data_IF_247266151588
#
_entry.id   IF_247266151588
#
_cell.length_a   1.000
_cell.length_b   1.000
_cell.length_c   1.000
_cell.angle_alpha   90.00
_cell.angle_beta   90.00
_cell.angle_gamma   90.00
#
_symmetry.space_group_name_H-M   'P 1'
#
loop_
_entity.id
_entity.type
_entity.pdbx_description
1 polymer ?
#
# COMPACT_ATOMS: atom_id res chain seq x y z
N UNK A 1 -26.97 -30.62 -17.08
CA UNK A 1 -25.64 -30.46 -15.88
C UNK A 1 -26.85 -30.80 -15.14
N UNK A 2 -26.22 -31.72 -13.93
CA UNK A 2 -27.12 -32.70 -12.99
C UNK A 2 -25.86 -32.63 -11.97
N UNK A 3 -26.53 -32.46 -10.47
CA UNK A 3 -25.71 -32.38 -8.72
C UNK A 3 -26.25 -33.51 -8.80
N UNK A 4 -25.30 -34.68 -8.08
CA UNK A 4 -25.84 -35.89 -7.62
C UNK A 4 -25.35 -35.95 -6.10
N UNK A 5 -26.11 -36.07 -5.12
CA UNK A 5 -25.71 -36.59 -3.17
C UNK A 5 -25.52 -37.37 -3.35
N UNK A 6 -24.32 -37.91 -3.22
CA UNK A 6 -23.77 -39.42 -3.31
C UNK A 6 -23.33 -39.75 -1.56
N UNK A 7 -24.37 -40.60 -1.05
CA UNK A 7 -24.33 -40.82 0.31
C UNK A 7 -23.20 -42.15 0.15
N UNK A 8 -22.56 -42.31 1.17
CA UNK A 8 -21.49 -43.74 1.28
C UNK A 8 -19.71 -43.89 0.45
N UNK A 9 -19.49 -42.85 0.22
CA UNK A 9 -17.88 -43.18 -0.11
C UNK A 9 -18.00 -43.52 -1.65
N UNK A 10 -18.92 -43.70 -2.37
CA UNK A 10 -19.20 -44.31 -3.89
C UNK A 10 -18.53 -43.07 -5.00
N UNK A 11 -18.21 -41.98 -4.97
CA UNK A 11 -17.92 -41.15 -5.14
C UNK A 11 -17.13 -41.63 -6.42
N UNK A 12 -15.88 -41.57 -6.32
CA UNK A 12 -14.64 -42.45 -6.99
C UNK A 12 -14.99 -43.43 -8.22
N UNK A 13 -16.05 -44.08 -7.46
CA UNK A 13 -16.84 -45.35 -8.64
C UNK A 13 -17.67 -44.49 -9.69
N UNK A 14 -18.51 -44.01 -9.36
CA UNK A 14 -19.26 -42.98 -10.06
C UNK A 14 -18.77 -42.44 -11.12
N UNK A 15 -17.85 -41.37 -10.68
CA UNK A 15 -17.22 -40.47 -11.60
C UNK A 15 -16.43 -41.71 -12.55
N UNK A 16 -15.61 -42.59 -11.98
CA UNK A 16 -14.87 -43.65 -13.04
C UNK A 16 -16.04 -44.10 -14.18
N UNK A 17 -17.21 -44.30 -13.75
CA UNK A 17 -17.81 -45.13 -14.34
C UNK A 17 -18.88 -43.78 -15.65
N UNK A 18 -18.83 -42.74 -15.09
CA UNK A 18 -19.47 -41.28 -15.99
C UNK A 18 -18.19 -41.24 -17.20
N UNK A 19 -17.53 -41.02 -16.24
CA UNK A 19 -16.12 -40.64 -17.50
C UNK A 19 -16.25 -41.91 -18.76
N UNK A 20 -16.56 -43.03 -18.61
CA UNK A 20 -16.51 -43.80 -19.41
C UNK A 20 -18.03 -43.60 -20.83
N UNK A 21 -19.16 -43.17 -20.03
CA UNK A 21 -20.19 -42.82 -21.35
C UNK A 21 -19.82 -41.34 -22.14
N UNK A 22 -19.88 -41.86 -23.33
CA UNK A 22 -19.76 -40.91 -24.63
C UNK A 22 -20.54 -39.84 -24.56
N UNK A 23 -21.31 -40.08 -23.83
CA UNK A 23 -22.80 -38.81 -23.58
C UNK A 23 -22.61 -38.03 -22.41
N UNK A 24 -21.35 -37.82 -21.98
CA UNK A 24 -21.17 -37.40 -20.77
C UNK A 24 -19.96 -36.43 -21.52
N UNK A 25 -20.04 -35.18 -21.14
CA UNK A 25 -18.80 -34.13 -21.72
C UNK A 25 -18.00 -33.77 -20.31
N UNK A 26 -18.31 -33.89 -19.36
CA UNK A 26 -17.12 -33.92 -17.95
C UNK A 26 -17.78 -34.63 -16.69
N UNK A 27 -17.09 -35.05 -15.62
CA UNK A 27 -17.83 -35.40 -14.50
C UNK A 27 -16.64 -34.62 -13.64
N UNK A 28 -16.42 -34.68 -12.62
CA UNK A 28 -15.99 -33.86 -11.76
C UNK A 28 -16.57 -34.11 -9.85
N UNK A 29 -16.05 -34.09 -8.89
CA UNK A 29 -16.44 -33.47 -7.67
C UNK A 29 -17.06 -32.52 -7.55
N UNK A 30 -18.09 -32.59 -6.59
CA UNK A 30 -18.56 -31.31 -6.04
C UNK A 30 -17.85 -30.22 -5.35
N UNK A 31 -17.06 -29.19 -5.76
CA UNK A 31 -16.26 -28.50 -5.33
C UNK A 31 -17.01 -27.91 -4.18
N UNK A 32 -16.29 -27.75 -3.27
CA UNK A 32 -16.67 -26.95 -1.74
C UNK A 32 -15.84 -25.84 -2.25
N UNK A 33 -16.81 -24.58 -2.49
CA UNK A 33 -16.20 -23.57 -2.53
C UNK A 33 -16.19 -22.36 -0.94
N UNK A 34 -15.33 -21.92 -0.21
CA UNK A 34 -15.12 -21.46 1.07
C UNK A 34 -15.18 -20.00 0.57
N UNK A 35 -15.86 -19.42 1.57
CA UNK A 35 -16.11 -17.69 1.41
C UNK A 35 -14.59 -16.92 1.84
N UNK A 36 -14.01 -16.10 0.72
CA UNK A 36 -13.92 -15.38 0.79
C UNK A 36 -13.16 -14.38 1.32
N UNK A 37 -12.28 -13.40 2.36
CA UNK A 37 -12.34 -12.70 3.32
C UNK A 37 -12.82 -11.22 2.96
N UNK A 38 -14.06 -10.99 3.76
CA UNK A 38 -14.72 -9.95 4.06
C UNK A 38 -14.40 -8.96 4.98
N UNK A 39 -13.77 -8.37 5.32
CA UNK A 39 -13.54 -7.22 5.81
C UNK A 39 -15.01 -6.65 6.44
N UNK A 40 -15.10 -6.51 7.62
CA UNK A 40 -16.50 -6.00 8.45
C UNK A 40 -16.40 -4.24 8.43
N UNK A 41 -15.33 -3.59 8.69
CA UNK A 41 -15.01 -2.38 8.67
C UNK A 41 -16.33 -1.23 8.11
N UNK A 42 -17.13 -0.96 8.55
CA UNK A 42 -18.46 0.01 8.40
C UNK A 42 -18.24 0.36 7.04
N UNK A 43 -16.70 0.89 6.50
CA UNK A 43 -17.17 1.36 4.97
C UNK A 43 -16.79 0.34 3.93
N UNK A 44 -16.23 -0.23 4.39
CA UNK A 44 -16.28 -1.68 3.23
C UNK A 44 -17.31 -1.97 3.40
N UNK A 45 -18.17 -3.07 4.36
CA UNK A 45 -19.14 -3.54 4.72
C UNK A 45 -20.26 -3.18 3.79
N UNK A 46 -20.42 -1.67 4.27
CA UNK A 46 -22.06 -0.94 3.96
C UNK A 46 -22.30 -0.44 2.68
N UNK A 47 -21.65 -1.24 1.36
CA UNK A 47 -21.59 -0.78 0.24
C UNK A 47 -20.59 -0.99 -0.31
N UNK A 48 -20.67 -0.72 -1.89
CA UNK A 48 -19.57 -0.50 -3.21
C UNK A 48 -19.23 0.62 -3.21
N UNK A 49 -19.52 2.03 -2.43
CA UNK A 49 -19.67 3.38 -3.19
C UNK A 49 -17.57 3.96 -2.58
N UNK A 50 -17.52 3.01 -1.02
CA UNK A 50 -16.48 3.63 -0.85
C UNK A 50 -15.25 3.14 -0.99
N UNK A 51 -15.25 1.70 -1.02
CA UNK A 51 -13.84 1.12 -1.34
C UNK A 51 -14.25 0.11 -2.65
N UNK A 52 -14.68 0.91 -3.81
CA UNK A 52 -15.63 0.24 -4.83
C UNK A 52 -14.51 -0.52 -6.29
N UNK A 53 -12.60 -0.40 -5.33
CA UNK A 53 -11.87 -0.72 -6.88
C UNK A 53 -12.07 -2.01 -6.02
N UNK A 54 -12.20 -2.59 -4.65
CA UNK A 54 -12.13 -3.85 -4.00
C UNK A 54 -13.20 -4.76 -4.36
N UNK A 55 -14.65 -4.00 -4.08
CA UNK A 55 -15.68 -4.70 -4.38
C UNK A 55 -16.45 -5.27 -5.46
N UNK A 56 -16.47 -4.04 -6.43
CA UNK A 56 -16.52 -4.49 -7.59
C UNK A 56 -15.90 -5.46 -8.92
N UNK A 57 -14.67 -6.23 -8.19
CA UNK A 57 -13.71 -7.06 -8.77
C UNK A 57 -12.74 -6.38 -9.65
N UNK A 58 -12.84 -5.10 -9.44
CA UNK A 58 -11.61 -4.53 -10.54
C UNK A 58 -10.21 -4.84 -9.65
N UNK A 59 -10.13 -4.76 -8.14
CA UNK A 59 -9.25 -5.02 -7.66
C UNK A 59 -9.57 -6.98 -6.60
N UNK A 60 -9.17 -7.89 -7.14
CA UNK A 60 -9.58 -9.34 -5.92
C UNK A 60 -9.61 -9.40 -4.78
N UNK A 61 -9.01 -8.58 -4.24
CA UNK A 61 -8.90 -8.24 -2.99
C UNK A 61 -9.17 -9.46 -1.67
N UNK A 62 -10.20 -9.49 -2.14
CA UNK A 62 -10.91 -10.94 -1.06
C UNK A 62 -9.82 -12.52 -0.89
N UNK A 63 -9.83 -12.41 -2.02
CA UNK A 63 -8.47 -13.59 -2.69
C UNK A 63 -7.23 -13.53 -2.22
N UNK A 64 -6.91 -12.06 -2.10
CA UNK A 64 -5.42 -12.10 -1.52
C UNK A 64 -5.69 -11.65 -0.25
N UNK A 65 -6.58 -11.44 0.71
CA UNK A 65 -6.34 -11.21 2.17
C UNK A 65 -6.96 -13.21 2.17
N UNK A 66 -7.33 -14.07 1.86
CA UNK A 66 -7.75 -15.20 2.20
C UNK A 66 -6.31 -16.04 2.64
N UNK A 67 -5.09 -15.33 1.77
CA UNK A 67 -3.73 -15.23 2.02
C UNK A 67 -2.99 -15.05 2.63
N UNK A 68 -3.09 -15.02 4.56
CA UNK A 68 -2.57 -14.05 5.46
C UNK A 68 -1.06 -14.13 5.58
N UNK A 69 -0.22 -14.89 4.96
CA UNK A 69 0.81 -15.35 5.21
C UNK A 69 1.94 -14.20 5.06
N UNK A 70 1.18 -12.93 5.25
CA UNK A 70 2.41 -11.75 5.00
C UNK A 70 3.11 -11.27 6.09
N UNK A 71 4.51 -11.17 6.45
CA UNK A 71 5.45 -10.49 6.94
C UNK A 71 4.94 -9.60 8.00
N UNK A 72 4.74 -9.45 9.18
CA UNK A 72 4.02 -8.36 10.67
C UNK A 72 5.56 -7.30 10.22
N UNK A 73 6.83 -7.45 9.99
CA UNK A 73 8.00 -6.77 10.04
C UNK A 73 8.08 -6.04 8.84
N UNK A 74 7.43 -6.21 7.44
CA UNK A 74 8.03 -5.40 6.38
C UNK A 74 7.13 -3.64 6.85
N UNK A 75 8.17 -3.08 6.52
CA UNK A 75 7.55 -1.28 6.66
C UNK A 75 7.74 -0.65 5.40
N UNK A 76 6.02 0.07 4.92
CA UNK A 76 6.13 0.92 4.32
C UNK A 76 6.90 2.78 4.34
N UNK A 77 7.46 3.40 3.76
CA UNK A 77 7.74 4.52 4.14
C UNK A 77 6.62 5.43 2.97
N UNK A 78 6.19 6.04 3.49
CA UNK A 78 5.39 6.97 3.38
C UNK A 78 5.68 8.34 3.15
N UNK A 79 6.30 8.44 1.65
CA UNK A 79 7.16 9.95 2.05
C UNK A 79 5.81 11.01 1.47
N UNK A 80 5.30 11.84 1.89
CA UNK A 80 4.07 12.56 1.96
C UNK A 80 3.97 14.02 2.68
N UNK A 81 2.90 14.49 3.39
CA UNK A 81 2.41 15.51 4.10
C UNK A 81 1.92 15.14 5.39
N UNK A 82 3.16 14.13 5.66
CA UNK A 82 2.89 13.35 7.33
C UNK A 82 1.87 12.29 7.43
N UNK A 83 1.33 12.17 8.59
CA UNK A 83 0.34 11.35 8.63
C UNK A 83 0.04 11.56 10.14
N UNK A 84 -1.33 11.53 9.85
CA UNK A 84 -2.45 11.53 11.62
C UNK A 84 -1.96 10.18 12.61
N UNK A 85 -0.76 9.89 13.00
CA UNK A 85 -0.43 9.04 14.08
C UNK A 85 -1.60 8.24 14.76
N UNK A 86 -2.23 9.24 15.32
CA UNK A 86 -3.41 8.95 16.65
C UNK A 86 -4.79 8.59 16.02
N UNK A 87 -4.63 8.65 14.65
CA UNK A 87 -6.22 8.10 13.85
C UNK A 87 -6.40 7.01 13.79
N UNK A 88 -7.78 6.94 14.89
CA UNK A 88 -8.38 5.45 15.43
C UNK A 88 -8.05 4.39 14.48
N UNK A 89 -8.35 4.42 12.94
CA UNK A 89 -7.89 3.76 12.42
C UNK A 89 -6.34 3.00 11.08
N UNK A 90 -5.59 3.92 12.13
CA UNK A 90 -4.08 3.52 11.31
C UNK A 90 -3.39 3.88 12.56
N UNK A 91 -3.58 4.16 14.19
CA UNK A 91 -2.72 4.05 14.96
C UNK A 91 -1.84 2.55 15.36
N UNK A 92 -2.56 1.43 15.16
CA UNK A 92 -2.04 0.42 15.59
C UNK A 92 -0.88 0.00 13.69
N UNK A 93 -1.08 0.80 13.21
CA UNK A 93 -0.39 0.70 11.95
C UNK A 93 1.49 1.58 11.86
N UNK A 94 0.89 2.27 13.00
CA UNK A 94 2.08 3.48 12.06
C UNK A 94 3.01 2.54 13.08
N UNK A 95 4.48 2.45 12.31
CA UNK A 95 5.91 2.24 12.95
C UNK A 95 6.53 2.89 13.86
N UNK A 96 7.31 2.28 14.89
CA UNK A 96 7.86 2.76 16.00
C UNK A 96 9.44 2.53 15.93
N UNK A 97 10.52 3.62 15.97
CA UNK A 97 11.57 3.21 16.04
C UNK A 97 11.85 3.13 17.52
N UNK A 98 12.27 1.11 17.42
CA UNK A 98 12.54 0.38 18.78
C UNK A 98 13.80 0.77 19.01
N UNK A 99 14.79 1.22 18.61
CA UNK A 99 15.84 2.19 18.98
C UNK A 99 16.03 3.60 19.86
N UNK A 100 14.80 3.67 19.85
CA UNK A 100 14.92 5.32 20.58
C UNK A 100 14.03 5.26 21.68
N UNK A 101 14.56 6.00 22.45
CA UNK A 101 13.75 6.15 24.09
C UNK A 101 12.62 7.67 23.78
N UNK A 102 11.61 7.55 23.72
CA UNK A 102 10.63 8.66 23.42
C UNK A 102 10.51 9.89 24.29
N UNK A 103 10.99 10.78 23.60
CA UNK A 103 10.54 12.37 24.31
C UNK A 103 11.82 12.54 25.37
N UNK A 104 13.44 11.95 25.40
CA UNK A 104 13.93 12.38 26.44
C UNK A 104 15.45 13.07 25.54
N UNK A 105 15.06 13.56 24.16
CA UNK A 105 15.74 14.46 23.57
C UNK A 105 17.05 14.50 23.21
N UNK A 106 17.38 13.06 23.17
CA UNK A 106 18.62 12.56 22.83
C UNK A 106 18.33 11.58 21.31
N UNK A 107 19.57 11.59 20.42
CA UNK A 107 19.89 10.55 19.24
C UNK A 107 19.78 9.45 20.11
N UNK A 108 19.05 8.35 20.76
CA UNK A 108 19.81 7.01 20.98
C UNK A 108 20.13 6.17 20.06
N UNK A 109 19.69 5.97 18.61
CA UNK A 109 20.48 5.10 17.94
C UNK A 109 21.55 5.87 17.02
N UNK A 110 21.85 6.77 17.15
CA UNK A 110 22.71 8.19 17.01
C UNK A 110 22.84 8.32 14.94
N UNK A 111 21.77 7.94 14.59
CA UNK A 111 20.98 7.82 13.01
C UNK A 111 20.80 9.44 12.54
N UNK A 112 21.32 10.52 13.81
CA UNK A 112 21.11 11.68 13.13
C UNK A 112 19.83 12.85 13.69
N UNK A 113 19.11 11.99 14.18
CA UNK A 113 17.71 12.48 14.03
C UNK A 113 17.50 12.10 15.84
N UNK A 114 16.85 13.26 16.14
CA UNK A 114 16.30 12.87 18.18
C UNK A 114 14.96 12.81 17.80
N UNK A 115 14.92 11.86 18.65
CA UNK A 115 13.62 11.04 19.16
C UNK A 115 12.41 10.73 17.91
N UNK A 116 13.00 10.13 16.80
CA UNK A 116 12.27 9.92 15.62
C UNK A 116 11.27 8.90 15.49
N UNK A 117 10.60 8.32 16.40
CA UNK A 117 9.96 7.60 16.96
C UNK A 117 8.94 6.72 15.88
N UNK A 118 8.05 7.74 15.03
CA UNK A 118 7.64 7.53 13.96
C UNK A 118 7.75 7.68 12.24
N UNK A 119 8.98 8.25 12.63
CA UNK A 119 10.12 8.69 11.11
C UNK A 119 9.80 10.12 11.79
N UNK A 120 10.38 10.95 10.32
CA UNK A 120 10.78 12.10 10.44
C UNK A 120 10.29 13.04 9.65
N UNK A 121 10.79 13.71 10.35
CA UNK A 121 9.57 16.01 8.93
C UNK A 121 10.89 16.44 8.73
N UNK A 122 11.55 15.91 7.74
CA UNK A 122 12.70 16.32 6.47
C UNK A 122 12.54 17.91 6.51
N UNK A 123 11.19 18.29 6.51
CA UNK A 123 10.77 20.23 6.15
C UNK A 123 11.56 21.00 7.51
N UNK A 124 10.89 20.45 8.66
CA UNK A 124 10.94 20.95 9.56
C UNK A 124 12.31 20.69 10.49
N UNK A 125 13.13 19.68 10.44
CA UNK A 125 14.13 18.82 11.35
C UNK A 125 13.67 18.95 12.38
N UNK A 126 12.76 17.76 12.75
CA UNK A 126 11.95 17.43 13.70
C UNK A 126 11.54 15.75 13.37
N UNK A 127 10.77 15.36 14.93
CA UNK A 127 9.78 14.74 14.82
C UNK A 127 8.63 14.76 15.04
N UNK A 128 8.23 15.82 14.55
CA UNK A 128 6.90 16.11 14.09
C UNK A 128 6.19 15.74 12.99
N UNK A 129 5.72 14.09 12.80
CA UNK A 129 5.32 13.87 11.77
C UNK A 129 3.74 13.82 11.28
N UNK A 130 2.95 14.85 12.34
CA UNK A 130 1.72 14.57 12.37
C UNK A 130 1.25 15.66 10.91
N UNK A 131 0.46 15.23 10.18
CA UNK A 131 -0.15 15.37 9.27
C UNK A 131 -1.15 17.11 8.98
N UNK A 132 -0.07 18.25 7.86
CA UNK A 132 -0.82 19.47 8.48
C UNK A 132 -1.68 19.80 6.88
N UNK A 133 -1.71 18.96 5.56
CA UNK A 133 -2.66 18.67 4.65
C UNK A 133 -3.85 17.66 4.31
N UNK A 134 -3.62 16.64 4.79
CA UNK A 134 -4.70 15.60 5.03
C UNK A 134 -4.10 14.54 4.15
N UNK A 135 -3.37 14.63 3.12
CA UNK A 135 -3.04 14.43 1.79
C UNK A 135 -2.67 12.71 2.13
N UNK A 136 -1.69 12.78 3.16
CA UNK A 136 -0.53 11.66 3.22
C UNK A 136 -1.35 10.55 4.29
N UNK A 137 -2.43 11.30 5.01
CA UNK A 137 -3.41 10.33 5.89
C UNK A 137 -4.21 9.64 5.04
N UNK A 138 -4.69 10.58 4.13
CA UNK A 138 -5.77 9.72 3.25
C UNK A 138 -4.89 8.47 1.89
N UNK A 139 -3.41 8.83 1.93
CA UNK A 139 -2.63 7.45 1.38
C UNK A 139 -2.82 6.49 2.44
N UNK A 140 -2.08 6.72 3.36
CA UNK A 140 -1.91 5.74 4.15
C UNK A 140 -3.33 4.93 4.53
N UNK A 141 -4.10 5.76 5.01
CA UNK A 141 -4.99 4.66 5.03
C UNK A 141 -5.53 4.02 3.72
N UNK A 142 -5.85 3.88 2.71
CA UNK A 142 -5.60 3.31 1.23
C UNK A 142 -4.71 2.31 1.16
N UNK A 143 -3.49 2.30 2.20
CA UNK A 143 -2.40 1.26 2.21
C UNK A 143 -2.61 0.46 2.86
N UNK A 144 -3.13 1.36 4.23
CA UNK A 144 -2.87 0.00 5.69
C UNK A 144 -4.13 0.75 6.72
N UNK A 145 -5.10 1.33 6.21
CA UNK A 145 -5.74 0.90 7.16
C UNK A 145 -6.20 0.14 8.19
N UNK A 146 -6.06 -0.27 9.91
CA UNK A 146 -6.24 -1.01 10.47
C UNK A 146 -7.72 -1.94 10.12
N UNK A 147 -7.71 -2.86 8.74
CA UNK A 147 -8.43 -4.07 8.40
C UNK A 147 -9.32 -4.68 10.10
N UNK A 148 -10.83 -4.88 9.69
CA UNK A 148 -11.55 -5.47 10.84
C UNK A 148 -11.26 -4.73 12.68
N UNK A 149 -11.49 -4.05 12.49
CA UNK A 149 -11.50 -3.31 13.62
C UNK A 149 -12.63 -2.60 14.20
N UNK A 150 -13.70 -2.33 13.39
CA UNK A 150 -15.28 -1.95 13.18
C UNK A 150 -14.92 -0.59 13.14
N UNK A 151 -13.98 -0.20 12.20
CA UNK A 151 -14.12 1.29 12.43
C UNK A 151 -13.53 1.29 10.46
N UNK A 152 -13.71 3.02 10.42
CA UNK A 152 -13.60 3.64 8.71
C UNK A 152 -13.44 2.17 7.41
N UNK A 153 -12.21 1.94 7.38
CA UNK A 153 -12.18 1.35 5.95
C UNK A 153 -11.46 0.19 5.80
N UNK A 154 -11.55 -0.81 5.36
CA UNK A 154 -9.84 -2.08 5.03
C UNK A 154 -9.06 -1.24 4.25
N UNK A 155 -7.93 -1.34 4.82
CA UNK A 155 -6.74 -1.33 3.99
C UNK A 155 -6.34 -2.27 3.23
N UNK A 156 -5.20 -1.90 1.86
CA UNK A 156 -4.89 -3.06 1.02
C UNK A 156 -4.03 -3.80 1.93
N UNK A 157 -3.30 -3.87 2.65
CA UNK A 157 -2.45 -4.36 3.20
C UNK A 157 -2.94 -4.91 4.88
N UNK A 158 -3.05 -5.98 5.47
CA UNK A 158 -3.81 -6.29 6.61
C UNK A 158 -2.59 -6.30 7.55
N UNK A 159 -1.06 -6.29 6.86
CA UNK A 159 -0.13 -6.47 7.67
C UNK A 159 1.22 -5.47 7.54
N UNK A 160 1.97 -5.31 8.28
CA UNK A 160 2.76 -4.71 7.98
C UNK A 160 2.85 -3.70 8.88
N UNK A 161 4.07 -2.12 9.08
CA UNK A 161 3.49 -0.78 9.64
C UNK A 161 4.20 0.33 8.64
N UNK A 162 3.76 1.08 8.90
CA UNK A 162 3.94 2.56 8.04
C UNK A 162 4.66 3.68 8.87
N UNK A 163 6.28 3.58 8.19
CA UNK A 163 6.95 4.49 8.50
C UNK A 163 6.24 6.42 7.96
N UNK A 164 6.48 7.05 8.97
CA UNK A 164 5.96 8.45 8.65
C UNK A 164 7.08 9.41 7.57
N UNK A 165 7.14 9.73 6.45
CA UNK A 165 8.25 10.77 6.34
C UNK A 165 7.75 12.13 5.89
N UNK A 166 8.02 12.98 6.64
CA UNK A 166 6.60 14.32 6.30
C UNK A 166 7.95 15.24 5.41
N UNK A 167 7.54 15.11 4.30
CA UNK A 167 8.36 16.55 3.14
C UNK A 167 7.90 17.40 2.61
N UNK A 168 6.37 18.02 3.16
CA UNK A 168 5.58 19.15 2.77
C UNK A 168 6.27 19.92 3.42
N UNK A 169 6.32 21.12 2.27
CA UNK A 169 6.28 22.59 3.12
C UNK A 169 4.96 23.22 3.56
N UNK A 170 5.34 23.11 5.29
CA UNK A 170 4.42 22.94 6.26
C UNK A 170 2.78 23.45 6.05
N UNK A 171 1.82 23.03 5.94
CA UNK A 171 0.19 23.09 5.69
C UNK A 171 0.03 23.62 3.91
N UNK A 172 0.98 23.10 3.44
CA UNK A 172 0.65 22.50 1.61
C UNK A 172 0.97 21.59 1.12
N UNK A 173 0.60 21.40 -0.03
CA UNK A 173 1.03 20.03 -1.05
C UNK A 173 2.18 20.14 -1.75
N UNK A 174 3.51 21.09 -1.48
CA UNK A 174 4.20 21.61 -2.17
C UNK A 174 5.50 20.86 -1.41
N UNK A 175 6.23 20.11 -2.19
CA UNK A 175 7.45 19.01 -2.00
C UNK A 175 9.00 19.68 -2.05
N UNK A 176 9.78 20.35 -1.42
CA UNK A 176 11.07 20.18 -1.37
C UNK A 176 11.92 19.26 -1.93
N UNK A 177 12.95 19.26 -3.02
CA UNK A 177 13.63 18.03 -3.14
C UNK A 177 14.88 17.75 -2.33
N UNK A 178 15.27 18.80 -1.61
CA UNK A 178 16.05 18.45 -0.32
C UNK A 178 15.18 18.01 0.80
N UNK A 179 14.16 18.13 1.36
CA UNK A 179 13.65 17.37 1.99
C UNK A 179 13.02 16.03 1.49
N UNK A 180 12.58 15.60 0.26
CA UNK A 180 12.74 14.47 -0.54
C UNK A 180 13.83 13.28 -0.81
N UNK A 181 15.07 14.12 -0.67
CA UNK A 181 16.67 13.38 -0.40
C UNK A 181 16.68 12.68 0.53
N UNK A 182 16.53 13.74 1.68
CA UNK A 182 16.83 13.51 3.36
C UNK A 182 16.03 12.33 3.41
N UNK A 183 14.94 12.31 3.34
CA UNK A 183 13.78 11.08 3.50
C UNK A 183 14.18 9.85 2.71
N UNK A 184 14.41 10.28 1.83
CA UNK A 184 15.09 8.63 1.04
C UNK A 184 16.02 7.89 1.18
N UNK A 185 16.83 8.56 1.91
CA UNK A 185 18.40 8.29 2.75
C UNK A 185 17.87 7.56 4.51
N UNK A 186 17.07 8.67 5.08
CA UNK A 186 16.22 8.27 5.81
C UNK A 186 15.74 7.09 5.96
N UNK A 187 14.63 6.45 5.38
CA UNK A 187 14.35 5.10 4.45
C UNK A 187 15.13 4.40 4.52
N UNK A 188 16.10 4.66 3.66
CA UNK A 188 17.13 3.61 3.17
C UNK A 188 18.30 3.08 4.72
N UNK A 189 18.17 3.85 5.57
CA UNK A 189 19.14 3.46 6.96
C UNK A 189 18.15 1.91 7.42
N UNK A 190 16.71 1.92 7.21
CA UNK A 190 16.41 1.28 7.68
C UNK A 190 16.41 -0.36 6.84
N UNK A 191 16.89 -1.26 7.26
CA UNK A 191 16.82 -2.44 6.66
C UNK A 191 15.56 -3.50 6.87
N UNK A 192 14.10 -3.05 7.38
CA UNK A 192 12.91 -3.71 7.77
C UNK A 192 11.76 -2.73 6.41
N UNK A 193 12.33 -1.25 5.96
CA UNK A 193 11.77 -0.93 4.93
C UNK A 193 11.93 -1.93 3.62
N UNK A 194 10.70 -2.14 2.82
CA UNK A 194 10.91 -2.69 1.41
C UNK A 194 9.98 -2.23 0.47
N UNK A 195 8.92 -1.17 0.89
CA UNK A 195 8.23 -0.07 -0.45
C UNK A 195 8.55 1.49 0.39
N UNK A 196 8.68 1.94 -0.62
CA UNK A 196 8.51 3.15 -0.48
C UNK A 196 7.47 4.02 -1.73
N UNK A 197 6.56 4.63 -0.96
CA UNK A 197 5.44 5.19 -1.82
C UNK A 197 5.64 7.25 -1.64
N UNK A 198 5.40 7.49 -3.00
CA UNK A 198 5.60 8.60 -3.39
C UNK A 198 4.38 9.29 -4.13
N UNK A 199 3.33 9.91 -3.25
CA UNK A 199 1.98 10.18 -4.32
C UNK A 199 2.22 11.60 -4.50
N UNK A 200 3.37 12.16 -4.96
CA UNK A 200 3.51 13.44 -5.77
C UNK A 200 4.13 13.23 -7.36
N UNK A 201 4.53 14.25 -7.95
CA UNK A 201 5.48 14.50 -8.81
C UNK A 201 5.82 16.11 -9.44
N UNK A 202 6.22 16.35 -10.02
CA UNK A 202 6.73 17.42 -11.35
C UNK A 202 6.97 17.29 -12.78
N UNK A 203 6.67 18.35 -13.14
CA UNK A 203 7.61 18.15 -14.57
C UNK A 203 8.84 18.76 -14.48
N UNK A 204 9.57 17.62 -14.40
CA UNK A 204 11.35 17.77 -14.55
C UNK A 204 11.70 16.57 -13.29
N UNK A 205 12.63 16.06 -13.47
CA UNK A 205 13.97 15.66 -12.78
C UNK A 205 14.63 15.75 -12.53
N UNK A 206 15.34 15.41 -11.44
CA UNK A 206 16.97 16.29 -10.90
C UNK A 206 17.83 15.05 -10.66
N UNK A 207 18.88 15.60 -11.19
CA UNK A 207 19.82 14.30 -11.53
C UNK A 207 20.51 13.98 -10.00
N UNK A 208 20.45 14.50 -8.62
CA UNK A 208 20.37 13.87 -7.03
C UNK A 208 19.47 12.90 -7.35
N UNK A 209 18.07 13.39 -7.56
CA UNK A 209 17.03 12.44 -7.62
C UNK A 209 16.68 11.40 -8.10
N UNK A 210 17.52 11.03 -9.25
CA UNK A 210 17.51 10.07 -10.06
C UNK A 210 18.70 9.11 -9.44
N UNK A 211 19.82 9.50 -8.69
CA UNK A 211 21.02 9.12 -8.10
C UNK A 211 19.92 7.98 -6.90
N UNK A 212 19.40 8.68 -5.64
CA UNK A 212 19.03 8.24 -4.96
C UNK A 212 18.18 7.47 -5.04
N UNK A 213 17.17 7.25 -6.17
CA UNK A 213 16.40 6.06 -6.99
C UNK A 213 17.10 5.19 -6.94
N UNK A 214 18.06 5.31 -7.72
CA UNK A 214 19.53 4.41 -8.50
C UNK A 214 19.61 3.62 -7.14
N UNK A 215 20.45 4.24 -6.26
CA UNK A 215 21.01 4.05 -4.82
C UNK A 215 19.92 2.83 -4.57
N UNK A 216 18.72 3.48 -3.67
CA UNK A 216 17.77 2.88 -3.59
C UNK A 216 17.27 1.38 -3.90
N UNK A 217 17.17 1.00 -5.33
CA UNK A 217 16.88 0.36 -6.21
C UNK A 217 17.85 -0.62 -6.33
N UNK A 218 19.09 -0.44 -6.46
CA UNK A 218 20.28 -1.51 -6.42
C UNK A 218 20.71 -1.75 -5.69
N UNK A 219 21.15 -1.06 -4.07
CA UNK A 219 21.86 -1.56 -3.19
C UNK A 219 20.80 -1.49 -1.82
N UNK A 220 19.83 -0.80 -1.84
CA UNK A 220 19.25 -1.03 -0.70
C UNK A 220 17.64 -2.43 -0.94
N UNK A 221 16.99 -2.49 -2.53
CA UNK A 221 16.52 -3.26 -2.85
C UNK A 221 14.93 -3.39 -2.27
N UNK A 222 14.77 -1.70 -2.25
CA UNK A 222 13.32 -1.06 -1.70
C UNK A 222 13.03 -0.87 -3.33
N UNK A 223 11.12 -1.56 -3.20
CA UNK A 223 10.48 -1.46 -3.87
C UNK A 223 9.61 0.30 -3.93
N UNK A 224 10.19 1.05 -5.55
CA UNK A 224 9.81 2.57 -5.70
C UNK A 224 8.69 3.09 -6.33
N UNK A 225 7.13 3.25 -5.50
CA UNK A 225 6.03 3.28 -6.03
C UNK A 225 5.79 5.12 -6.09
N UNK A 226 5.24 5.07 -7.31
CA UNK A 226 5.11 6.61 -7.41
C UNK A 226 3.77 7.47 -8.45
N UNK A 227 3.55 8.38 -8.41
CA UNK A 227 2.21 8.56 -8.83
C UNK A 227 2.41 9.13 -10.46
N UNK A 228 1.66 8.51 -11.64
CA UNK A 228 2.36 8.58 -12.60
C UNK A 228 2.00 10.60 -13.08
N UNK A 229 0.87 11.23 -12.76
CA UNK A 229 0.70 12.53 -12.33
C UNK A 229 -0.41 12.54 -12.92
N UNK A 230 -1.29 13.51 -12.71
CA UNK A 230 -2.61 13.89 -12.91
C UNK A 230 -3.25 15.36 -14.00
N UNK A 231 -1.78 14.36 -15.11
CA UNK A 231 -2.66 15.90 -16.13
C UNK A 231 -2.52 14.54 -17.60
N UNK A 232 -3.59 14.38 -18.27
CA UNK A 232 -3.52 13.57 -19.74
C UNK A 232 -2.64 13.80 -20.51
N UNK A 233 -2.84 14.96 -20.72
CA UNK A 233 -1.59 15.57 -21.73
C UNK A 233 -0.32 16.27 -21.74
N UNK A 234 0.28 15.12 -20.17
CA UNK A 234 1.68 15.66 -19.67
C UNK A 234 1.72 14.29 -19.94
N UNK A 235 3.66 13.87 -20.22
CA UNK A 235 4.21 12.48 -19.95
C UNK A 235 4.08 12.14 -18.48
N UNK A 236 4.21 11.24 -17.67
CA UNK A 236 4.46 10.25 -16.70
C UNK A 236 5.41 11.95 -15.91
N UNK A 237 5.43 12.27 -14.88
CA UNK A 237 6.02 13.19 -13.82
C UNK A 237 6.92 11.98 -13.05
N UNK A 238 8.06 12.81 -13.09
CA UNK A 238 9.43 12.51 -11.41
C UNK A 238 8.72 12.62 -10.07
N UNK A 239 8.95 11.45 -9.60
CA UNK A 239 9.76 10.07 -9.83
C UNK A 239 9.25 9.23 -10.19
N UNK A 240 8.00 9.09 -10.87
CA UNK A 240 7.32 8.22 -11.62
C UNK A 240 8.18 8.04 -12.78
N UNK A 241 8.47 8.79 -13.31
CA UNK A 241 9.64 8.44 -14.90
C UNK A 241 10.65 8.01 -14.98
N UNK A 242 11.55 7.97 -13.44
CA UNK A 242 12.96 7.17 -13.60
C UNK A 242 12.76 5.73 -13.49
N UNK A 243 13.98 4.98 -14.07
CA UNK A 243 13.92 3.69 -14.08
C UNK A 243 14.44 2.57 -12.52
N UNK A 244 13.09 1.83 -12.56
CA UNK A 244 13.18 1.31 -11.17
C UNK A 244 11.86 1.87 -10.29
N UNK A 245 11.40 2.52 -11.16
CA UNK A 245 10.24 3.50 -10.17
C UNK A 245 8.90 2.71 -11.28
N UNK A 246 8.18 1.85 -10.03
CA UNK A 246 6.65 1.52 -10.28
C UNK A 246 5.69 3.15 -10.39
N UNK A 247 5.58 3.08 -12.11
CA UNK A 247 4.41 4.56 -12.05
C UNK A 247 3.45 3.87 -12.03
N UNK A 248 2.50 4.62 -11.30
CA UNK A 248 0.69 4.25 -10.51
C UNK A 248 0.03 5.12 -11.06
N UNK A 249 -1.10 4.84 -12.49
CA UNK A 249 -1.92 5.78 -13.08
C UNK A 249 -3.44 5.27 -12.04
N UNK A 250 -4.40 6.73 -12.52
CA UNK A 250 -5.26 6.68 -11.97
C UNK A 250 -6.39 5.75 -13.05
N UNK A 251 -7.34 5.19 -12.04
CA UNK A 251 -8.46 4.33 -13.12
C UNK A 251 -9.95 4.65 -12.72
N UNK A 252 -10.97 4.69 -13.03
CA UNK A 252 -12.48 4.77 -12.59
C UNK A 252 -12.75 3.25 -12.65
N UNK A 253 -14.23 3.51 -12.16
CA UNK A 253 -15.59 2.23 -11.42
C UNK A 253 -15.06 1.50 -12.54
N UNK A 254 -14.97 1.70 -13.97
CA UNK A 254 -15.07 0.73 -14.75
C UNK A 254 -13.94 0.15 -15.41
N UNK A 255 -13.15 0.44 -14.69
CA UNK A 255 -11.46 -0.26 -14.79
C UNK A 255 -11.23 0.49 -16.27
N UNK A 256 -11.25 2.14 -16.42
CA UNK A 256 -10.88 2.59 -17.37
C UNK A 256 -9.93 3.70 -16.85
N UNK A 257 -9.06 4.05 -17.99
CA UNK A 257 -7.74 4.82 -17.00
C UNK A 257 -8.55 6.06 -17.27
N UNK A 258 -8.26 6.90 -16.11
CA UNK A 258 -9.29 8.19 -15.67
C UNK A 258 -8.73 8.86 -16.81
N UNK A 259 -9.43 9.91 -17.39
CA UNK A 259 -8.95 11.16 -18.02
C UNK A 259 -7.78 12.20 -17.37
N UNK A 260 -8.14 11.98 -16.31
CA UNK A 260 -7.11 12.99 -15.37
C UNK A 260 -5.55 12.11 -15.07
N UNK A 261 -5.25 11.14 -15.60
CA UNK A 261 -3.81 9.79 -15.46
C UNK A 261 -2.96 10.69 -17.05
N UNK A 262 -1.60 11.16 -16.10
CA UNK A 262 -0.64 10.91 -16.93
C UNK A 262 -0.45 10.11 -17.80
N UNK A 263 0.02 9.73 -19.19
CA UNK A 263 0.70 8.41 -19.77
C UNK A 263 2.14 8.48 -19.68
N UNK A 264 2.93 7.22 -20.35
CA UNK A 264 4.14 7.36 -21.12
C UNK A 264 4.49 5.95 -21.38
#
# INVERSE_FOLDING_TARGET
MVVYDIKNNKQDQIITELKKNPNVDFVEENGIREIMATPYDPYYYNGNYYQWAYKNGFLPMESVWDNQNASSSAVLAILDTGVNINHEDLQDRIWINSTEVPNNGIDDDQNGYIDDINGWNTYADNNNVMDDFVHGTGVAAVAMATTNNNKGIAGMAWHGKIMVLKINISNSGYISISSELEALNYAAGFSQVRVINMSFGSNGGFSSEAQAIRSLVENNHITLIAAAGNDPNKKLTYPARYPGVIAVGLYNRNGIASSLTSRG
#
